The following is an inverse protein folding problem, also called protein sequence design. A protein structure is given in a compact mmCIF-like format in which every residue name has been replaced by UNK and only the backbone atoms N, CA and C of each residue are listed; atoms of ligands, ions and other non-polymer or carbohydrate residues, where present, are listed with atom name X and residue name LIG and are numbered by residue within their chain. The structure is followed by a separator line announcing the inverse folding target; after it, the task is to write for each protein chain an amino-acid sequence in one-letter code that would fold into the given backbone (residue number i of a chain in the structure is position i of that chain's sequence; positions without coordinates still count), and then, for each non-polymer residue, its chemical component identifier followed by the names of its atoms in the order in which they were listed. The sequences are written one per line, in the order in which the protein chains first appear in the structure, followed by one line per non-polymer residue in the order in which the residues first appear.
data_IF_125644733704
#
_entry.id   IF_125644733704
#
_cell.length_a   1.000
_cell.length_b   1.000
_cell.length_c   1.000
_cell.angle_alpha   90.00
_cell.angle_beta   90.00
_cell.angle_gamma   90.00
#
_symmetry.space_group_name_H-M   'P 1'
#
loop_
_entity.id
_entity.type
_entity.pdbx_description
1 polymer ?
#
# COMPACT_ATOMS: atom_id res chain seq x y z
N UNK A 1 6.83 -30.82 6.51
CA UNK A 1 5.58 -30.18 6.73
C UNK A 1 5.46 -28.71 6.43
N UNK A 2 4.59 -28.84 5.31
CA UNK A 2 4.88 -27.30 4.65
C UNK A 2 3.65 -26.20 5.80
N UNK A 3 4.61 -25.08 5.70
CA UNK A 3 3.70 -24.34 6.82
C UNK A 3 2.75 -23.83 6.12
N UNK A 4 1.74 -23.94 6.02
CA UNK A 4 0.30 -23.01 5.06
C UNK A 4 0.48 -21.41 5.41
N UNK A 5 1.35 -21.00 4.64
CA UNK A 5 1.36 -19.76 4.92
C UNK A 5 0.13 -18.73 4.69
N UNK A 6 -0.85 -18.46 5.52
CA UNK A 6 -2.02 -17.18 5.31
C UNK A 6 -1.88 -16.44 4.11
N UNK A 7 -2.75 -15.96 3.12
CA UNK A 7 -2.21 -15.22 1.82
C UNK A 7 -2.23 -13.86 2.09
N UNK A 8 -1.98 -13.27 2.29
CA UNK A 8 -1.28 -11.83 1.93
C UNK A 8 -2.82 -10.83 1.35
N UNK A 9 -3.32 -9.91 2.59
CA UNK A 9 -4.02 -9.00 2.52
C UNK A 9 -4.38 -9.14 0.54
N UNK A 10 -3.59 -8.53 0.07
CA UNK A 10 -3.17 -8.50 -1.18
C UNK A 10 -3.61 -9.64 -2.34
N UNK A 11 -3.57 -10.47 -1.90
CA UNK A 11 -4.09 -12.45 -2.54
C UNK A 11 -5.51 -12.19 -2.21
N UNK A 12 -5.89 -12.06 -1.13
CA UNK A 12 -7.52 -12.11 -0.89
C UNK A 12 -8.31 -10.81 -1.43
N UNK A 13 -7.57 -9.75 -1.50
CA UNK A 13 -8.44 -8.85 -2.73
C UNK A 13 -7.99 -8.87 -3.38
N UNK A 14 -6.92 -9.24 -4.39
CA UNK A 14 -7.06 -9.55 -5.91
C UNK A 14 -7.66 -10.73 -6.42
N UNK A 15 -8.13 -11.66 -5.41
CA UNK A 15 -8.96 -12.53 -5.52
C UNK A 15 -10.00 -12.28 -5.86
N UNK A 16 -11.14 -11.39 -5.03
CA UNK A 16 -12.30 -10.75 -4.52
C UNK A 16 -12.14 -10.13 -5.80
N UNK A 17 -11.67 -9.07 -6.33
CA UNK A 17 -11.39 -8.38 -7.37
C UNK A 17 -11.71 -8.90 -8.80
N UNK A 18 -11.02 -10.17 -9.14
CA UNK A 18 -11.30 -11.02 -10.25
C UNK A 18 -12.88 -11.97 -9.60
N UNK A 19 -13.39 -12.11 -8.92
CA UNK A 19 -14.90 -12.59 -8.26
C UNK A 19 -16.19 -11.89 -9.18
N UNK A 20 -15.33 -10.23 -8.72
CA UNK A 20 -16.44 -8.89 -9.22
C UNK A 20 -16.90 -8.51 -10.42
N UNK A 21 -15.31 -8.91 -11.20
CA UNK A 21 -15.38 -8.85 -12.55
C UNK A 21 -15.43 -9.69 -13.48
N UNK A 22 -15.84 -11.02 -13.12
CA UNK A 22 -16.82 -11.85 -13.73
C UNK A 22 -17.96 -11.54 -13.41
N UNK A 23 -18.51 -11.30 -12.35
CA UNK A 23 -19.99 -10.90 -12.06
C UNK A 23 -20.37 -9.79 -13.19
N UNK A 24 -19.14 -8.98 -13.14
CA UNK A 24 -19.92 -8.06 -14.54
C UNK A 24 -19.74 -6.76 -13.93
N UNK A 25 -19.48 -6.64 -12.48
CA UNK A 25 -19.56 -5.08 -12.41
C UNK A 25 -18.16 -4.11 -12.47
N UNK A 26 -18.87 -3.26 -13.03
CA UNK A 26 -18.44 -2.24 -14.58
C UNK A 26 -17.08 -1.57 -14.19
N UNK A 27 -16.91 -1.40 -12.57
CA UNK A 27 -15.25 -0.73 -12.32
C UNK A 27 -14.71 -2.26 -11.38
N UNK A 28 -14.65 -2.87 -11.62
CA UNK A 28 -14.20 -3.87 -11.34
C UNK A 28 -12.57 -4.25 -11.92
N UNK A 29 -11.94 -3.56 -10.81
CA UNK A 29 -9.53 -3.04 -11.82
C UNK A 29 -9.42 -4.44 -12.39
N UNK A 30 -9.92 -5.47 -12.71
CA UNK A 30 -9.41 -6.43 -13.71
C UNK A 30 -9.15 -5.91 -15.07
N UNK A 31 -8.65 -6.13 -15.97
CA UNK A 31 -7.08 -7.01 -15.59
C UNK A 31 -6.24 -5.81 -15.56
N UNK A 32 -5.50 -6.33 -14.55
CA UNK A 32 -4.09 -5.57 -14.27
C UNK A 32 -3.12 -6.26 -15.10
N UNK A 33 -2.08 -5.22 -15.35
CA UNK A 33 -0.53 -6.02 -16.54
C UNK A 33 0.29 -6.76 -15.41
N UNK A 34 0.33 -8.13 -15.93
CA UNK A 34 1.59 -8.61 -14.58
C UNK A 34 2.60 -8.34 -14.02
N UNK A 35 3.33 -6.99 -14.87
CA UNK A 35 4.05 -6.36 -13.87
C UNK A 35 3.79 -5.77 -12.95
N UNK A 36 2.11 -5.05 -12.82
CA UNK A 36 1.54 -4.28 -11.76
C UNK A 36 1.53 -5.51 -10.88
N UNK A 37 0.85 -6.67 -10.47
CA UNK A 37 0.64 -7.66 -9.67
C UNK A 37 2.07 -8.23 -9.30
N UNK A 38 3.08 -8.15 -10.08
CA UNK A 38 4.55 -8.45 -9.30
C UNK A 38 5.07 -6.98 -8.60
N UNK A 39 4.81 -6.06 -8.93
CA UNK A 39 4.55 -5.14 -7.83
C UNK A 39 4.62 -4.99 -6.89
N UNK A 40 3.19 -5.42 -6.45
CA UNK A 40 2.02 -5.42 -5.64
C UNK A 40 2.78 -6.59 -4.79
N UNK A 41 2.79 -7.78 -5.11
CA UNK A 41 3.31 -8.32 -4.27
C UNK A 41 4.56 -8.80 -4.28
N UNK A 42 5.67 -7.91 -4.52
CA UNK A 42 6.91 -7.75 -3.64
C UNK A 42 7.12 -6.30 -2.68
N UNK A 43 5.72 -5.39 -2.77
CA UNK A 43 5.87 -4.69 -2.67
C UNK A 43 4.83 -4.60 -0.20
N UNK A 44 3.30 -6.22 -0.62
CA UNK A 44 3.45 -6.96 0.52
C UNK A 44 4.61 -7.47 1.06
N UNK A 45 5.33 -8.18 0.75
CA UNK A 45 6.57 -8.50 0.95
C UNK A 45 7.97 -8.01 1.72
N UNK A 46 7.46 -6.38 1.37
CA UNK A 46 8.58 -5.67 1.71
C UNK A 46 7.55 -4.68 2.80
N UNK A 47 6.66 -5.05 2.82
CA UNK A 47 5.73 -4.53 3.86
C UNK A 47 5.68 -5.49 4.94
N UNK A 48 5.69 -6.63 5.10
CA UNK A 48 5.56 -7.68 6.07
C UNK A 48 6.84 -7.28 6.90
N UNK A 49 7.99 -6.63 6.55
CA UNK A 49 9.59 -6.57 7.03
C UNK A 49 9.20 -5.22 7.65
N UNK A 50 9.10 -4.22 6.83
CA UNK A 50 8.74 -3.23 7.32
C UNK A 50 7.43 -2.01 8.22
N UNK A 51 6.51 -2.78 8.04
CA UNK A 51 5.70 -2.77 9.06
C UNK A 51 5.32 -3.95 10.31
N UNK A 52 6.31 -4.86 10.74
CA UNK A 52 6.25 -5.80 11.42
C UNK A 52 6.19 -5.53 13.01
N UNK A 53 6.55 -3.72 12.72
CA UNK A 53 6.29 -3.28 14.43
C UNK A 53 5.42 -2.35 14.65
N UNK A 54 4.61 -2.06 13.92
CA UNK A 54 3.49 -1.56 13.64
C UNK A 54 2.11 -2.51 14.18
N UNK A 55 1.25 -1.94 14.78
CA UNK A 55 -0.18 -2.60 15.21
C UNK A 55 -1.23 -2.85 14.38
N UNK A 56 -1.60 -4.00 13.84
CA UNK A 56 -2.40 -4.07 12.81
C UNK A 56 -3.79 -3.66 12.69
N UNK A 57 -4.48 -3.01 11.44
CA UNK A 57 -5.49 -2.21 11.70
C UNK A 57 -6.73 -3.40 11.24
N UNK A 58 -7.53 -3.92 12.60
CA UNK A 58 -8.50 -4.83 11.92
C UNK A 58 -9.51 -3.60 11.68
N UNK A 59 -10.12 -4.77 10.36
CA UNK A 59 -11.61 -4.12 9.50
C UNK A 59 -12.19 -4.06 11.02
N UNK A 60 -12.53 -2.65 11.36
CA UNK A 60 -13.63 -2.30 11.93
C UNK A 60 -14.92 -2.66 11.56
N UNK A 61 -15.42 -3.14 10.81
CA UNK A 61 -16.94 -3.52 10.00
C UNK A 61 -16.60 -5.01 10.36
N UNK A 62 -16.32 -6.12 10.42
CA UNK A 62 -15.73 -7.08 10.56
C UNK A 62 -16.13 -7.97 12.09
N UNK A 63 -16.99 -8.45 12.24
CA UNK A 63 -17.62 -9.30 13.68
C UNK A 63 -17.21 -10.48 14.19
N UNK A 64 -16.99 -10.67 15.57
CA UNK A 64 -16.27 -11.71 16.07
C UNK A 64 -16.55 -12.84 15.09
N UNK A 65 -17.41 -13.66 14.44
CA UNK A 65 -18.19 -14.56 13.42
C UNK A 65 -18.22 -14.12 12.35
N UNK A 66 -17.30 -13.11 11.69
CA UNK A 66 -16.50 -12.99 10.22
C UNK A 66 -17.24 -12.43 9.89
N UNK A 67 -18.58 -11.88 9.77
CA UNK A 67 -19.72 -11.22 9.44
C UNK A 67 -19.42 -9.99 9.24
N UNK A 68 -19.65 -9.55 7.82
CA UNK A 68 -19.69 -7.72 7.69
C UNK A 68 -21.04 -7.06 8.45
N UNK A 69 -20.59 -6.46 9.02
CA UNK A 69 -21.66 -5.30 9.32
C UNK A 69 -21.74 -3.63 8.95
N UNK A 70 -22.78 -3.99 8.44
CA UNK A 70 -23.14 -2.34 7.81
C UNK A 70 -22.45 -0.80 8.53
N UNK A 71 -21.93 -0.24 7.37
CA UNK A 71 -20.86 1.22 7.86
C UNK A 71 -22.12 2.28 8.04
N UNK A 72 -22.07 2.56 9.27
CA UNK A 72 -22.64 3.83 9.73
C UNK A 72 -22.28 5.46 9.51
N UNK A 73 -22.70 6.49 9.30
CA UNK A 73 -22.20 7.64 8.78
C UNK A 73 -21.49 8.01 10.25
N UNK A 74 -22.28 8.32 10.92
CA UNK A 74 -21.35 8.46 12.53
C UNK A 74 -20.38 7.75 13.32
N UNK A 75 -20.00 6.64 12.68
CA UNK A 75 -18.19 5.41 12.49
C UNK A 75 -17.51 6.94 12.38
N UNK A 76 -17.44 7.67 10.71
CA UNK A 76 -16.20 8.19 10.37
C UNK A 76 -16.00 9.41 11.55
N UNK A 77 -15.70 9.28 12.85
CA UNK A 77 -15.22 9.99 13.63
C UNK A 77 -14.01 9.65 14.48
N UNK A 78 -13.05 10.05 13.84
CA UNK A 78 -11.77 10.18 14.62
C UNK A 78 -11.02 9.07 15.34
N UNK A 79 -9.54 8.63 14.68
CA UNK A 79 -8.89 8.05 14.89
C UNK A 79 -7.91 8.95 15.67
N UNK A 80 -8.35 8.53 17.40
CA UNK A 80 -7.84 9.03 18.47
C UNK A 80 -6.53 8.84 18.98
N UNK A 81 -6.12 7.64 18.23
CA UNK A 81 -4.52 6.59 18.62
C UNK A 81 -3.59 7.16 16.97
N UNK A 82 -2.95 8.20 17.48
CA UNK A 82 -1.87 8.72 16.39
C UNK A 82 -0.90 7.48 16.12
N UNK A 83 -0.97 6.26 17.15
CA UNK A 83 0.61 5.48 16.65
C UNK A 83 -0.18 4.58 15.68
N UNK A 84 -1.40 4.34 15.49
CA UNK A 84 -2.49 3.58 14.63
C UNK A 84 -1.77 4.57 13.11
N UNK A 85 -1.02 5.17 12.82
CA UNK A 85 -1.18 5.88 11.71
C UNK A 85 0.41 5.61 11.54
N UNK A 86 0.95 4.86 11.97
CA UNK A 86 2.26 4.54 11.95
C UNK A 86 2.60 3.23 10.81
N UNK A 87 1.45 2.80 10.92
CA UNK A 87 1.44 1.27 9.47
C UNK A 87 1.15 2.31 8.37
N UNK A 88 0.85 3.78 7.91
CA UNK A 88 0.66 4.28 6.70
C UNK A 88 1.96 4.56 5.92
N UNK A 89 3.27 5.05 7.17
CA UNK A 89 4.33 5.30 7.03
C UNK A 89 5.08 4.45 6.84
N UNK A 90 4.93 3.12 7.16
CA UNK A 90 5.30 1.35 6.85
C UNK A 90 5.26 1.10 5.84
N UNK A 91 3.96 1.41 5.28
CA UNK A 91 3.29 0.98 3.82
C UNK A 91 4.19 1.92 2.46
N UNK A 92 3.90 3.20 3.14
CA UNK A 92 4.43 4.21 2.24
C UNK A 92 6.26 3.91 2.13
N UNK A 93 7.02 3.56 3.14
CA UNK A 93 8.28 3.13 2.83
C UNK A 93 8.69 1.63 1.97
N UNK A 94 7.64 0.86 2.03
CA UNK A 94 7.71 -0.50 1.14
C UNK A 94 7.46 0.16 -0.05
N UNK A 95 6.85 0.45 -0.16
CA UNK A 95 6.24 1.64 -1.76
C UNK A 95 7.60 2.40 -2.13
N UNK A 96 8.34 2.77 -1.31
CA UNK A 96 9.59 3.33 -2.02
C UNK A 96 10.47 2.21 -2.28
N UNK A 97 10.91 1.60 -1.43
CA UNK A 97 12.17 0.45 -1.62
C UNK A 97 11.74 -0.48 -2.60
N UNK A 98 10.62 -0.92 -2.89
CA UNK A 98 10.58 -2.03 -3.93
C UNK A 98 10.65 -1.51 -5.75
N UNK A 99 10.52 0.42 -5.60
CA UNK A 99 10.93 0.75 -7.11
C UNK A 99 12.12 0.84 -7.60
N UNK A 100 13.24 1.03 -6.14
CA UNK A 100 14.29 1.31 -6.16
C UNK A 100 15.34 0.24 -6.67
N UNK A 101 14.65 -1.23 -5.34
CA UNK A 101 15.50 -2.44 -5.61
C UNK A 101 15.15 -2.97 -7.05
N UNK A 102 14.06 -2.45 -8.16
CA UNK A 102 14.03 -3.42 -9.05
C UNK A 102 14.92 -1.98 -10.32
N UNK A 103 15.74 -1.12 -9.53
CA UNK A 103 16.06 -0.09 -10.91
C UNK A 103 15.36 0.63 -11.52
N UNK A 104 14.08 1.10 -11.30
CA UNK A 104 12.73 1.53 -11.78
C UNK A 104 12.81 3.35 -11.16
N UNK A 105 13.63 3.45 -10.15
CA UNK A 105 13.89 4.91 -9.51
C UNK A 105 14.85 5.12 -8.45
N UNK A 106 15.14 6.55 -8.39
CA UNK A 106 15.75 6.67 -7.34
C UNK A 106 15.77 7.33 -6.20
N UNK A 107 16.08 6.89 -5.23
CA UNK A 107 15.28 7.51 -4.19
C UNK A 107 15.96 8.79 -3.40
N UNK A 108 15.27 9.82 -2.98
CA UNK A 108 15.85 11.35 -2.41
C UNK A 108 15.36 11.47 -1.45
N UNK A 109 15.93 11.63 -0.02
CA UNK A 109 15.54 12.40 1.35
C UNK A 109 15.72 13.53 1.42
N UNK A 110 14.41 14.30 1.45
CA UNK A 110 14.30 16.01 1.24
C UNK A 110 13.92 16.38 2.58
N UNK A 111 14.73 16.74 3.73
CA UNK A 111 14.65 17.05 4.77
C UNK A 111 13.82 18.11 5.28
N UNK A 112 13.34 19.49 4.09
CA UNK A 112 12.55 20.41 4.33
C UNK A 112 11.57 20.11 3.22
N UNK A 113 10.50 19.80 3.24
CA UNK A 113 9.27 19.34 2.46
C UNK A 113 8.66 20.79 2.17
N UNK A 114 8.61 21.61 2.90
CA UNK A 114 8.27 23.06 2.20
C UNK A 114 9.23 23.28 0.87
N UNK A 115 10.89 22.91 0.40
CA UNK A 115 11.05 23.08 -0.32
C UNK A 115 10.78 22.27 -2.07
N UNK A 116 9.45 21.43 -1.30
CA UNK A 116 8.93 20.83 -2.46
C UNK A 116 8.18 21.49 -3.38
N UNK A 117 7.82 21.32 -4.37
CA UNK A 117 6.79 22.16 -5.79
C UNK A 117 5.68 20.91 -5.65
N UNK A 118 4.51 21.37 -4.39
CA UNK A 118 3.30 20.10 -4.75
C UNK A 118 2.54 20.32 -5.35
N UNK A 119 1.79 19.61 -6.12
CA UNK A 119 0.49 19.36 -7.22
C UNK A 119 -0.41 19.66 -6.17
N UNK A 120 -0.89 19.86 -4.97
CA UNK A 120 -1.80 20.33 -4.64
C UNK A 120 -0.81 20.35 -3.01
N UNK A 121 -1.46 21.72 -2.19
CA UNK A 121 -0.45 21.87 -1.61
C UNK A 121 -0.96 21.61 0.10
N UNK A 122 -0.09 20.46 0.88
CA UNK A 122 -0.69 19.93 1.94
C UNK A 122 -1.14 20.66 2.77
N UNK A 123 -2.66 19.82 3.16
CA UNK A 123 -3.66 20.67 4.16
C UNK A 123 -2.88 20.32 5.42
N UNK A 124 -1.82 19.81 5.64
CA UNK A 124 -0.70 19.86 7.26
C UNK A 124 0.60 20.38 6.83
N UNK A 125 1.27 21.04 8.04
CA UNK A 125 2.56 21.26 7.79
C UNK A 125 3.47 19.56 7.90
N UNK A 126 4.43 19.67 6.55
CA UNK A 126 5.38 18.90 6.35
C UNK A 126 6.21 18.99 6.96
N UNK A 127 7.32 17.97 6.84
CA UNK A 127 8.92 17.98 7.53
C UNK A 127 9.89 17.60 6.95
N UNK A 128 9.46 16.35 6.66
CA UNK A 128 10.07 15.68 5.46
C UNK A 128 9.69 15.03 4.32
N UNK A 129 10.06 14.29 3.43
CA UNK A 129 9.38 13.90 2.28
C UNK A 129 10.17 12.76 1.40
N UNK A 130 10.03 11.62 1.03
CA UNK A 130 10.69 10.50 0.17
C UNK A 130 10.37 10.98 -0.99
N UNK A 131 11.34 11.57 -2.08
CA UNK A 131 10.90 11.98 -3.54
C UNK A 131 11.47 10.53 -4.10
N UNK A 132 10.74 9.84 -4.84
CA UNK A 132 11.16 8.74 -6.23
C UNK A 132 10.91 9.55 -7.91
N UNK A 133 12.55 9.34 -8.07
CA UNK A 133 12.20 9.65 -9.38
C UNK A 133 12.80 8.64 -10.69
N UNK A 134 11.69 8.30 -11.17
CA UNK A 134 11.51 7.14 -12.41
C UNK A 134 12.06 7.75 -13.54
N UNK A 135 13.35 6.31 -13.71
CA UNK A 135 13.65 6.59 -14.67
C UNK A 135 13.81 4.88 -15.64
N UNK A 136 13.94 4.78 -16.91
CA UNK A 136 14.27 3.17 -17.38
C UNK A 136 15.12 2.83 -17.09
N UNK A 137 14.90 1.22 -16.15
CA UNK A 137 15.94 0.35 -15.87
C UNK A 137 17.19 0.36 -17.06
N UNK A 138 18.28 0.41 -16.99
CA UNK A 138 19.47 -0.03 -18.03
C UNK A 138 19.35 -1.03 -18.30
N UNK A 139 18.93 -1.54 -19.64
CA UNK A 139 19.06 -2.80 -20.35
C UNK A 139 20.42 -3.73 -20.43
N UNK A 140 21.11 -4.23 -19.15
CA UNK A 140 22.03 -5.05 -19.33
C UNK A 140 22.50 -5.35 -20.62
N UNK A 141 23.48 -4.73 -20.91
CA UNK A 141 24.25 -5.04 -22.54
C UNK A 141 24.07 -6.29 -22.83
N UNK A 142 23.91 -6.91 -24.06
CA UNK A 142 24.49 -8.06 -24.53
C UNK A 142 26.08 -8.35 -24.95
#
# INVERSE_FOLDING_TARGET
MDEHVPPTWWQEHHAFLLECAEEGEVDAGPPFSAQLLDLLTDVERTFAVTGADTPPWPDPHLRPDGEDFPVREEEYSRCLDPGKHRILAARAEAWAQVPVAKGWAEREEIADSAALTWLTDPLVTTHRATVLRPHRPRRAGR
#
